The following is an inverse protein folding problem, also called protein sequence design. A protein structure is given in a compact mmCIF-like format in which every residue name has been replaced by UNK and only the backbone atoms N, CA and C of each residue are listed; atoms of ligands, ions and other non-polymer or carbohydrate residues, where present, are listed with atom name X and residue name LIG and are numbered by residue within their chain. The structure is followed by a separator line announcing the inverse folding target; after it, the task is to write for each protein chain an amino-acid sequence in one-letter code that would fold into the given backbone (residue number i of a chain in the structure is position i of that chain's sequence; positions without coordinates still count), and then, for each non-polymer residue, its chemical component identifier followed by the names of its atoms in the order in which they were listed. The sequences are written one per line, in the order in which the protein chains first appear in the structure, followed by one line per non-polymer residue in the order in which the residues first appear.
data_IF_103778502226
#
_entry.id   IF_103778502226
#
_cell.length_a   1.000
_cell.length_b   1.000
_cell.length_c   1.000
_cell.angle_alpha   90.00
_cell.angle_beta   90.00
_cell.angle_gamma   90.00
#
_symmetry.space_group_name_H-M   'P 1'
#
loop_
_entity.id
_entity.type
_entity.pdbx_description
1 polymer ?
#
# COMPACT_ATOMS: atom_id res chain seq x y z
N UNK A 1 -18.89 44.65 50.31
CA UNK A 1 -17.96 43.21 50.14
C UNK A 1 -17.05 43.47 48.85
N UNK A 2 -15.71 42.72 49.19
CA UNK A 2 -15.11 43.22 47.60
C UNK A 2 -14.99 42.23 46.86
N UNK A 3 -13.98 42.48 45.59
CA UNK A 3 -13.41 41.50 44.61
C UNK A 3 -14.33 40.95 44.04
N UNK A 4 -13.98 40.34 42.61
CA UNK A 4 -12.76 40.57 41.52
C UNK A 4 -12.96 40.08 40.62
N UNK A 5 -12.42 40.87 39.48
CA UNK A 5 -11.97 40.27 38.00
C UNK A 5 -11.52 38.83 38.10
N UNK A 6 -12.11 38.32 36.84
CA UNK A 6 -11.21 37.26 35.98
C UNK A 6 -11.41 37.13 34.70
N UNK A 7 -10.54 37.81 33.37
CA UNK A 7 -10.40 37.71 32.58
C UNK A 7 -10.03 36.74 32.35
N UNK A 8 -10.08 35.58 31.66
CA UNK A 8 -9.27 34.24 30.85
C UNK A 8 -10.20 33.36 30.25
N UNK A 9 -10.50 32.91 29.29
CA UNK A 9 -8.87 32.69 27.79
C UNK A 9 -9.59 31.94 26.73
N UNK A 10 -9.22 33.41 25.58
CA UNK A 10 -9.67 32.44 24.24
C UNK A 10 -8.49 31.62 24.08
N UNK A 11 -9.19 29.87 24.14
CA UNK A 11 -8.26 28.42 23.49
C UNK A 11 -8.39 28.58 22.30
N UNK A 12 -7.65 29.24 21.54
CA UNK A 12 -7.20 29.17 20.31
C UNK A 12 -7.28 27.21 20.11
N UNK A 13 -8.41 26.65 19.63
CA UNK A 13 -7.99 25.59 18.90
C UNK A 13 -7.01 25.65 17.95
N UNK A 14 -6.21 25.50 18.21
CA UNK A 14 -5.05 24.63 16.94
C UNK A 14 -5.32 23.75 16.37
N UNK A 15 -6.61 23.22 15.79
CA UNK A 15 -6.99 22.29 14.69
C UNK A 15 -5.61 22.54 14.01
N UNK A 16 -4.72 21.33 14.49
CA UNK A 16 -3.49 20.67 13.75
C UNK A 16 -4.18 20.18 12.54
N UNK A 17 -3.35 20.84 10.73
CA UNK A 17 -3.60 20.15 10.17
C UNK A 17 -2.71 18.67 10.18
N UNK A 18 -3.34 17.56 10.66
CA UNK A 18 -3.05 16.39 10.27
C UNK A 18 -2.85 16.58 8.44
N UNK A 19 -2.03 17.09 8.27
CA UNK A 19 -1.83 16.83 7.00
C UNK A 19 -1.49 15.27 6.63
N UNK A 20 -2.28 14.56 6.58
CA UNK A 20 -1.99 13.47 5.79
C UNK A 20 -0.87 13.09 5.32
N UNK A 21 0.48 12.58 5.49
CA UNK A 21 1.58 12.70 5.39
C UNK A 21 1.83 11.24 4.11
N UNK A 22 2.55 11.64 2.51
CA UNK A 22 1.77 11.25 1.53
C UNK A 22 2.77 9.50 1.80
N UNK A 23 1.98 8.47 1.33
CA UNK A 23 2.68 7.04 1.43
C UNK A 23 3.05 6.71 0.22
N UNK A 24 4.39 6.60 0.23
CA UNK A 24 5.16 6.04 -1.20
C UNK A 24 5.11 4.81 -0.93
N UNK A 25 5.02 3.92 -1.47
CA UNK A 25 5.22 2.25 -1.57
C UNK A 25 6.34 1.90 -2.46
N UNK A 26 7.77 1.51 -2.61
CA UNK A 26 8.47 0.67 -3.16
C UNK A 26 8.47 -1.02 -3.36
N UNK A 27 8.48 -1.56 -4.08
CA UNK A 27 9.00 -3.16 -3.63
C UNK A 27 8.55 -4.02 -4.98
N UNK A 28 7.98 -5.23 -4.96
CA UNK A 28 7.88 -5.70 -5.49
C UNK A 28 6.32 -7.19 -5.12
N UNK A 29 5.95 -7.55 -6.86
CA UNK A 29 4.98 -9.05 -6.49
C UNK A 29 5.59 -9.87 -7.01
N UNK A 30 4.92 -11.25 -6.24
CA UNK A 30 6.27 -12.35 -7.21
C UNK A 30 4.87 -13.09 -7.50
N UNK A 31 4.72 -13.65 -8.66
CA UNK A 31 3.48 -14.77 -9.48
C UNK A 31 4.40 -15.52 -10.02
N UNK A 32 3.58 -17.06 -9.25
CA UNK A 32 3.79 -18.05 -10.39
C UNK A 32 3.27 -18.68 -11.42
N UNK A 33 3.83 -18.79 -12.57
CA UNK A 33 2.87 -19.61 -13.81
C UNK A 33 3.32 -20.55 -14.00
N UNK A 34 1.95 -21.38 -14.60
CA UNK A 34 2.45 -22.74 -14.71
C UNK A 34 2.33 -23.35 -13.63
N UNK A 35 2.62 -24.88 -13.56
CA UNK A 35 2.55 -25.77 -12.61
C UNK A 35 3.43 -25.05 -11.48
N UNK A 36 4.20 -24.21 -11.40
CA UNK A 36 5.48 -23.99 -10.57
C UNK A 36 6.45 -23.51 -11.45
N UNK A 37 6.52 -23.67 -12.55
CA UNK A 37 7.57 -23.44 -13.46
C UNK A 37 7.95 -22.43 -13.92
N UNK A 38 7.90 -20.99 -13.63
CA UNK A 38 7.89 -19.69 -14.17
C UNK A 38 7.80 -18.62 -13.13
N UNK A 39 8.66 -18.40 -12.28
CA UNK A 39 8.31 -17.13 -11.11
C UNK A 39 8.39 -15.69 -11.83
N UNK A 40 7.64 -15.33 -11.87
CA UNK A 40 7.43 -13.98 -12.20
C UNK A 40 7.56 -12.59 -11.22
N UNK A 41 8.52 -11.86 -11.37
CA UNK A 41 8.43 -10.90 -10.01
C UNK A 41 8.73 -9.57 -11.18
N UNK A 42 7.92 -9.14 -10.26
CA UNK A 42 7.38 -7.43 -11.05
C UNK A 42 7.45 -6.16 -9.99
N UNK A 43 8.59 -5.29 -10.27
CA UNK A 43 8.93 -4.49 -9.25
C UNK A 43 7.55 -3.29 -9.55
N UNK A 44 7.23 -2.80 -8.95
CA UNK A 44 6.54 -1.43 -8.72
C UNK A 44 6.48 -0.38 -7.92
N UNK A 45 5.85 0.65 -7.81
CA UNK A 45 5.89 2.38 -6.94
C UNK A 45 4.49 2.30 -6.83
N UNK A 46 3.54 2.60 -5.42
CA UNK A 46 2.38 2.71 -5.36
C UNK A 46 2.61 4.70 -4.31
N UNK A 47 2.64 5.60 -5.21
CA UNK A 47 2.11 7.04 -4.64
C UNK A 47 0.43 7.24 -3.95
N UNK A 48 0.43 8.93 -3.48
CA UNK A 48 -1.14 8.51 -3.54
C UNK A 48 -1.61 8.37 -2.72
N UNK A 49 -1.32 7.28 -1.78
CA UNK A 49 -2.18 6.88 -0.15
C UNK A 49 -1.29 7.47 0.87
N UNK A 50 -2.80 7.86 1.24
CA UNK A 50 -3.24 8.80 2.62
C UNK A 50 -2.82 7.81 3.95
N UNK A 51 -2.00 8.17 4.85
CA UNK A 51 -2.02 7.50 5.94
C UNK A 51 -1.22 5.71 5.78
N UNK A 52 -1.14 5.11 6.85
CA UNK A 52 -1.43 3.74 6.83
C UNK A 52 -2.20 2.66 6.61
N UNK A 53 -2.61 2.73 5.71
CA UNK A 53 -4.00 2.03 5.37
C UNK A 53 -3.29 0.72 4.64
N UNK A 54 -2.72 -0.06 4.74
CA UNK A 54 -2.35 -1.58 4.66
C UNK A 54 -3.49 -2.13 3.75
N UNK A 55 -4.51 -1.78 4.13
CA UNK A 55 -5.56 -2.78 3.33
C UNK A 55 -6.02 -1.52 1.50
N UNK A 56 -5.62 -0.95 1.61
CA UNK A 56 -5.25 -0.07 0.25
C UNK A 56 -4.34 -0.54 -0.15
N UNK A 57 -2.89 -0.39 -0.07
CA UNK A 57 -1.90 -0.45 -0.49
C UNK A 57 -2.27 -2.50 -1.42
N UNK A 58 -2.42 -3.06 -0.56
CA UNK A 58 -2.90 -5.00 -0.80
C UNK A 58 -3.78 -4.64 -2.14
N UNK A 59 -4.94 -3.87 -1.87
CA UNK A 59 -5.72 -3.20 -2.82
C UNK A 59 -4.86 -3.01 -4.52
N UNK A 60 -4.19 -2.04 -4.30
CA UNK A 60 -3.82 -1.73 -5.11
C UNK A 60 -2.63 -2.65 -6.19
N UNK A 61 -1.67 -3.03 -5.48
CA UNK A 61 -0.39 -4.25 -5.66
C UNK A 61 -1.34 -5.18 -6.63
N UNK A 62 -2.96 -5.79 -5.65
CA UNK A 62 -3.81 -6.71 -6.16
C UNK A 62 -3.89 -6.40 -7.77
N UNK A 63 -4.44 -5.23 -7.94
CA UNK A 63 -4.79 -4.66 -9.34
C UNK A 63 -3.36 -4.48 -9.75
N UNK A 64 -2.40 -4.29 -10.01
CA UNK A 64 -1.05 -4.53 -10.67
C UNK A 64 -0.49 -5.75 -11.11
N UNK A 65 -1.12 -6.53 -9.88
CA UNK A 65 -0.73 -8.18 -10.42
C UNK A 65 -1.78 -9.04 -11.20
N UNK A 66 -2.55 -8.62 -11.22
CA UNK A 66 -3.39 -9.10 -12.10
C UNK A 66 -3.14 -8.15 -13.53
N UNK A 67 -3.07 -7.22 -13.64
CA UNK A 67 -2.26 -6.47 -15.41
C UNK A 67 -1.41 -7.28 -15.91
N UNK A 68 -0.88 -7.46 -15.19
CA UNK A 68 0.88 -7.52 -15.09
C UNK A 68 0.60 -9.37 -15.45
N UNK A 69 -0.13 -10.00 -15.02
CA UNK A 69 -0.52 -11.53 -14.89
C UNK A 69 -1.18 -11.52 -15.95
N UNK A 70 -2.32 -10.46 -16.40
CA UNK A 70 -3.03 -10.71 -18.03
C UNK A 70 -2.18 -10.68 -19.21
N UNK A 71 -1.25 -9.31 -18.69
CA UNK A 71 -0.08 -9.30 -20.23
C UNK A 71 0.94 -10.09 -20.17
N UNK A 72 1.06 -11.48 -19.23
CA UNK A 72 2.20 -12.23 -19.32
C UNK A 72 1.16 -13.39 -20.19
N UNK A 73 0.03 -14.09 -19.97
CA UNK A 73 -0.68 -14.66 -20.23
C UNK A 73 -1.14 -14.18 -21.64
N UNK A 74 -1.09 -13.42 -22.39
CA UNK A 74 -1.17 -12.74 -23.96
C UNK A 74 -0.22 -13.15 -25.03
N UNK A 75 0.90 -13.27 -23.72
CA UNK A 75 2.36 -13.31 -24.57
C UNK A 75 3.32 -14.62 -24.85
N UNK A 76 2.18 -15.54 -23.90
CA UNK A 76 3.34 -16.50 -24.02
C UNK A 76 2.78 -18.53 -23.39
N UNK A 77 3.32 -19.21 -23.65
CA UNK A 77 2.37 -20.96 -23.91
C UNK A 77 2.45 -21.13 -22.13
N UNK A 78 3.08 -20.46 -21.01
CA UNK A 78 3.34 -20.90 -19.64
C UNK A 78 1.82 -21.51 -18.94
N UNK A 79 0.88 -21.47 -19.48
CA UNK A 79 -0.65 -21.95 -19.00
C UNK A 79 -0.62 -20.53 -18.00
N UNK A 80 -2.03 -20.73 -16.92
CA UNK A 80 -2.39 -20.16 -15.77
C UNK A 80 -1.54 -19.71 -14.99
N UNK A 81 -1.71 -18.72 -14.07
CA UNK A 81 -1.51 -17.82 -12.65
C UNK A 81 -2.00 -18.79 -11.95
N UNK A 82 -0.67 -19.38 -10.48
CA UNK A 82 -1.71 -19.39 -9.33
C UNK A 82 -2.43 -18.30 -8.65
N UNK A 83 -3.26 -18.59 -7.97
CA UNK A 83 -4.06 -17.76 -7.31
C UNK A 83 -3.54 -16.48 -6.45
N UNK A 84 -2.36 -17.77 -5.87
CA UNK A 84 -1.62 -16.44 -4.54
C UNK A 84 -0.28 -16.05 -5.24
N UNK A 85 -0.16 -15.05 -4.39
CA UNK A 85 0.73 -14.16 -4.71
C UNK A 85 2.18 -13.89 -4.29
N UNK A 86 3.19 -13.36 -3.63
CA UNK A 86 4.21 -13.03 -3.01
C UNK A 86 4.19 -11.67 -3.24
N UNK A 87 4.04 -10.25 -2.13
CA UNK A 87 3.64 -9.09 -2.12
C UNK A 87 5.18 -9.05 -0.92
N UNK A 88 5.72 -8.08 -1.98
CA UNK A 88 6.77 -7.58 -0.60
C UNK A 88 6.75 -5.58 -1.63
N UNK A 89 6.89 -5.44 0.01
CA UNK A 89 6.83 -3.96 -0.32
C UNK A 89 7.37 -3.07 0.95
N UNK A 90 8.06 -2.05 0.66
CA UNK A 90 8.21 -1.17 2.00
C UNK A 90 7.83 -0.02 1.62
N UNK A 91 7.16 0.79 2.55
CA UNK A 91 6.27 1.98 2.60
C UNK A 91 7.04 3.36 3.47
N UNK A 92 7.00 4.26 2.99
CA UNK A 92 7.79 5.34 3.80
C UNK A 92 6.71 6.47 3.84
N UNK A 93 6.63 6.65 4.85
CA UNK A 93 5.89 7.90 5.29
C UNK A 93 6.44 8.75 6.58
N UNK A 94 7.05 10.13 5.30
CA UNK A 94 7.84 11.08 6.37
C UNK A 94 9.30 10.22 6.97
N UNK A 95 9.28 10.44 8.05
CA UNK A 95 10.68 9.28 8.94
C UNK A 95 9.65 8.23 9.41
N UNK A 96 8.58 7.30 9.32
CA UNK A 96 8.44 6.33 9.26
C UNK A 96 7.88 5.31 8.11
N UNK A 97 8.87 4.18 8.68
CA UNK A 97 8.91 2.79 7.43
C UNK A 97 8.02 1.47 7.69
N UNK A 98 7.77 0.86 6.95
CA UNK A 98 6.54 0.08 7.23
C UNK A 98 6.80 -0.76 5.90
N UNK A 99 7.29 -2.29 6.39
CA UNK A 99 7.18 -3.24 5.42
C UNK A 99 6.05 -3.96 5.36
N UNK A 100 5.98 -4.21 4.50
CA UNK A 100 4.36 -5.21 4.38
C UNK A 100 5.06 -6.64 3.23
N UNK A 101 5.13 -7.68 4.15
CA UNK A 101 5.47 -9.06 3.18
C UNK A 101 3.77 -9.49 3.59
N UNK A 102 3.52 -10.02 2.32
CA UNK A 102 2.44 -10.71 2.55
C UNK A 102 2.04 -11.87 1.29
N UNK A 103 1.19 -12.98 1.47
CA UNK A 103 1.01 -13.99 0.59
C UNK A 103 -0.72 -13.50 0.45
N UNK A 104 -0.63 -13.04 -0.92
CA UNK A 104 -2.43 -12.54 -1.34
C UNK A 104 -2.50 -12.95 -2.72
N UNK A 105 -4.05 -13.35 -2.20
CA UNK A 105 -4.83 -13.90 -3.02
C UNK A 105 -5.19 -12.62 -4.35
N UNK A 106 -4.31 -13.48 -5.54
CA UNK A 106 -4.56 -12.48 -6.96
C UNK A 106 -6.09 -12.51 -7.84
N UNK A 107 -5.94 -14.00 -8.01
CA UNK A 107 -6.83 -14.41 -8.91
C UNK A 107 -8.17 -15.34 -7.74
N UNK A 108 -9.65 -15.22 -8.59
CA UNK A 108 -10.30 -15.84 -7.94
C UNK A 108 -10.49 -17.45 -7.93
#
# INVERSE_FOLDING_TARGET
MTRSLILSAAFLLVTGAVQAEELLCQGSITSIQGEGLVNRTHRFELSGLRGADVAAVIEKSRKIALQRQDKALRKGPYGNFRQMSTLDLECLSGSQKLQIQRTIKTRP
#
